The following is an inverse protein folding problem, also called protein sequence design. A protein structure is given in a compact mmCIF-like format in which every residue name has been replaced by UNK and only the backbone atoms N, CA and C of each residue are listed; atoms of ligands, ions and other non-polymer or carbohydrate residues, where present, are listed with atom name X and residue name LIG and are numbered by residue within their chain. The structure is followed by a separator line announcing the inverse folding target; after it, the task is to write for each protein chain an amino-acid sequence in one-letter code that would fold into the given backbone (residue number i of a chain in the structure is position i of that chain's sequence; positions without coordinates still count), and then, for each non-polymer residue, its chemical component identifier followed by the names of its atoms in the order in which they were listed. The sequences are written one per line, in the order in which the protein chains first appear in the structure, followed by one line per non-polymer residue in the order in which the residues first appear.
data_IF_880477000943
#
_entry.id   IF_880477000943
#
_cell.length_a   1.000
_cell.length_b   1.000
_cell.length_c   1.000
_cell.angle_alpha   90.00
_cell.angle_beta   90.00
_cell.angle_gamma   90.00
#
_symmetry.space_group_name_H-M   'P 1'
#
loop_
_entity.id
_entity.type
_entity.pdbx_description
1 polymer ?
#
# COMPACT_ATOMS: atom_id res chain seq x y z
N UNK A 1 12.39 27.42 -3.62
CA UNK A 1 11.61 26.47 -3.04
C UNK A 1 12.97 25.30 -3.47
N UNK A 2 13.23 24.76 -2.82
CA UNK A 2 13.85 22.87 -3.31
C UNK A 2 12.55 22.39 -4.01
N UNK A 3 12.70 22.27 -5.46
CA UNK A 3 11.53 21.09 -5.88
C UNK A 3 12.10 19.55 -5.27
N UNK A 4 10.90 19.12 -4.29
CA UNK A 4 11.07 17.63 -4.11
C UNK A 4 11.26 17.37 -5.20
N UNK A 5 11.84 16.49 -5.67
CA UNK A 5 12.25 15.35 -7.39
C UNK A 5 10.97 14.07 -6.34
N UNK A 6 10.31 14.06 -6.06
CA UNK A 6 9.33 13.47 -6.13
C UNK A 6 9.18 11.97 -6.86
N UNK A 7 9.80 11.80 -8.18
CA UNK A 7 10.38 11.11 -9.46
C UNK A 7 10.63 9.76 -8.86
N UNK A 8 10.93 9.70 -7.88
CA UNK A 8 11.30 8.30 -7.17
C UNK A 8 10.76 7.72 -6.17
N UNK A 9 9.11 7.42 -5.56
CA UNK A 9 9.38 6.20 -4.70
C UNK A 9 9.98 5.01 -5.06
N UNK A 10 10.63 4.04 -4.56
CA UNK A 10 10.50 2.70 -4.81
C UNK A 10 9.23 1.73 -4.84
N UNK A 11 8.73 2.00 -5.86
CA UNK A 11 7.09 1.73 -6.36
C UNK A 11 7.41 0.11 -6.65
N UNK A 12 6.71 -1.04 -6.57
CA UNK A 12 7.04 -2.09 -7.96
C UNK A 12 5.29 -2.45 -8.35
N UNK A 13 4.65 -2.08 -9.33
CA UNK A 13 3.80 -2.27 -9.76
C UNK A 13 3.84 -3.96 -10.76
N UNK A 14 3.17 -5.08 -9.80
CA UNK A 14 2.83 -6.49 -10.64
C UNK A 14 1.95 -6.80 -11.27
N UNK A 15 2.05 -7.02 -12.65
CA UNK A 15 0.40 -7.00 -13.20
C UNK A 15 0.60 -9.09 -13.08
N UNK A 16 0.10 -9.56 -12.69
CA UNK A 16 -0.13 -10.58 -12.75
C UNK A 16 -0.57 -11.39 -14.79
N UNK A 17 -0.91 -11.76 -15.40
CA UNK A 17 -1.04 -12.90 -16.60
C UNK A 17 -2.62 -12.49 -16.93
N UNK A 18 -3.57 -11.85 -15.40
CA UNK A 18 -4.72 -11.33 -15.34
C UNK A 18 -5.01 -9.86 -15.84
N UNK A 19 -6.08 -9.63 -15.94
CA UNK A 19 -6.22 -7.98 -16.00
C UNK A 19 -6.07 -7.13 -14.28
N UNK A 20 -5.70 -7.72 -13.49
CA UNK A 20 -5.73 -6.83 -12.19
C UNK A 20 -3.98 -6.73 -11.99
N UNK A 21 -4.29 -5.86 -11.36
CA UNK A 21 -2.57 -5.08 -10.94
C UNK A 21 -2.68 -5.05 -9.44
N UNK A 22 -1.49 -5.66 -8.65
CA UNK A 22 -0.85 -5.41 -7.22
C UNK A 22 0.58 -4.45 -7.42
N UNK A 23 0.05 -3.25 -7.01
CA UNK A 23 1.27 -2.41 -6.46
C UNK A 23 1.64 -2.41 -5.14
N UNK A 24 2.89 -2.66 -5.42
CA UNK A 24 3.75 -2.35 -4.39
C UNK A 24 4.09 -1.07 -3.98
N UNK A 25 4.05 -0.71 -2.85
CA UNK A 25 5.01 0.58 -2.39
C UNK A 25 5.51 0.22 -1.25
N UNK A 26 6.70 0.54 -1.17
CA UNK A 26 7.90 0.42 -0.40
C UNK A 26 8.44 1.54 -0.03
N UNK A 27 8.39 1.38 1.51
CA UNK A 27 8.24 2.17 2.36
C UNK A 27 9.66 2.02 3.59
N UNK A 28 10.19 2.99 3.34
CA UNK A 28 11.27 3.51 4.60
C UNK A 28 10.76 3.46 5.85
N UNK A 29 11.64 2.61 6.63
CA UNK A 29 11.40 2.99 7.75
C UNK A 29 12.05 4.21 8.17
N UNK A 30 11.12 5.32 9.04
CA UNK A 30 11.92 6.42 9.76
C UNK A 30 12.66 6.32 10.91
N UNK A 31 13.62 6.27 11.32
CA UNK A 31 14.25 6.34 12.57
C UNK A 31 13.57 6.45 13.95
N UNK A 32 12.08 6.85 13.73
CA UNK A 32 10.98 6.66 15.16
C UNK A 32 9.77 7.12 14.42
N UNK A 33 9.56 5.84 13.93
CA UNK A 33 8.15 5.53 13.71
C UNK A 33 6.77 5.71 14.37
N UNK A 34 6.55 6.89 14.77
CA UNK A 34 5.52 7.01 15.98
C UNK A 34 4.20 6.85 15.14
N UNK A 35 3.52 5.93 16.35
CA UNK A 35 2.04 5.40 15.74
C UNK A 35 1.28 7.21 16.31
N UNK A 36 0.56 7.92 15.27
CA UNK A 36 0.27 9.02 16.00
C UNK A 36 -1.22 8.95 16.60
N UNK A 37 -1.80 9.44 17.46
CA UNK A 37 -2.96 9.62 17.70
C UNK A 37 -3.75 10.51 16.30
N UNK A 38 -4.67 9.74 15.76
CA UNK A 38 -5.56 10.32 14.48
C UNK A 38 -6.50 11.06 15.07
N UNK A 39 -6.54 12.53 15.20
CA UNK A 39 -7.70 13.57 15.08
C UNK A 39 -8.91 12.98 14.11
N UNK A 40 -9.86 13.30 14.93
CA UNK A 40 -11.17 12.97 14.19
C UNK A 40 -10.89 13.63 12.30
N UNK A 41 -11.91 12.81 11.40
CA UNK A 41 -11.59 13.07 9.99
C UNK A 41 -11.41 14.37 9.57
N UNK A 42 -11.32 15.77 10.60
CA UNK A 42 -12.30 17.14 10.05
C UNK A 42 -10.96 18.04 10.81
N UNK A 43 -10.06 17.20 11.10
CA UNK A 43 -9.04 18.22 12.02
C UNK A 43 -7.65 17.63 11.26
N UNK A 44 -7.68 18.34 9.97
CA UNK A 44 -6.05 18.37 9.23
C UNK A 44 -5.46 19.73 9.73
N UNK A 45 -5.02 20.14 11.07
CA UNK A 45 -4.27 21.04 11.32
C UNK A 45 -3.13 21.24 10.85
N UNK A 46 -2.92 22.55 10.19
CA UNK A 46 -1.31 23.07 9.31
C UNK A 46 -0.10 22.10 10.51
N UNK A 47 -0.40 21.75 11.75
CA UNK A 47 0.36 21.09 12.30
C UNK A 47 0.54 19.87 11.86
N UNK A 48 -0.36 18.87 12.15
CA UNK A 48 -0.39 17.76 11.48
C UNK A 48 0.46 17.33 10.04
N UNK A 49 0.48 18.61 9.42
CA UNK A 49 1.14 18.67 8.29
C UNK A 49 2.54 18.55 8.58
N UNK A 50 3.21 18.62 9.26
CA UNK A 50 4.58 20.12 9.86
C UNK A 50 5.48 18.46 10.25
N UNK A 51 4.58 17.47 11.12
CA UNK A 51 5.39 16.36 11.60
C UNK A 51 5.58 14.95 10.71
N UNK A 52 4.42 15.06 9.31
CA UNK A 52 4.25 13.89 8.16
C UNK A 52 5.75 13.70 7.84
N UNK A 53 6.25 12.36 8.05
CA UNK A 53 7.49 11.65 7.42
C UNK A 53 7.85 12.16 6.12
N UNK A 54 9.05 11.56 5.73
CA UNK A 54 8.87 11.53 4.23
C UNK A 54 8.03 10.33 3.40
N UNK A 55 8.05 8.98 4.54
CA UNK A 55 7.16 8.34 3.83
C UNK A 55 5.72 8.76 3.31
N UNK A 56 4.89 9.39 4.69
CA UNK A 56 3.48 10.06 4.90
C UNK A 56 3.60 10.95 3.98
N UNK A 57 3.80 11.75 3.79
CA UNK A 57 3.86 13.11 2.80
C UNK A 57 4.35 12.47 1.23
N UNK A 58 4.99 11.77 0.70
CA UNK A 58 5.25 10.94 -0.89
C UNK A 58 4.14 9.84 -0.99
N UNK A 59 3.95 9.36 0.00
CA UNK A 59 2.51 8.63 0.51
C UNK A 59 1.25 9.37 -0.83
N UNK A 60 0.76 10.42 0.05
CA UNK A 60 -0.12 11.63 -0.35
C UNK A 60 -0.20 11.96 -1.48
N UNK A 61 1.06 12.18 -1.65
CA UNK A 61 1.05 12.87 -3.31
C UNK A 61 0.85 11.92 -4.63
N UNK A 62 1.46 10.32 -3.90
CA UNK A 62 1.35 9.30 -4.34
C UNK A 62 -0.41 9.15 -4.77
N UNK A 63 -0.94 9.17 -3.88
CA UNK A 63 -2.79 9.19 -3.80
C UNK A 63 -3.20 10.05 -4.54
N UNK A 64 -2.81 11.45 -4.18
CA UNK A 64 -3.68 12.55 -5.11
C UNK A 64 -3.08 11.98 -6.63
N UNK A 65 -2.09 11.61 -7.16
CA UNK A 65 -1.96 11.32 -8.40
C UNK A 65 -2.51 10.43 -9.13
N UNK A 66 -2.56 9.20 -8.13
CA UNK A 66 -3.52 7.96 -8.85
C UNK A 66 -5.11 8.35 -9.17
N UNK A 67 -5.24 9.48 -7.83
CA UNK A 67 -6.69 9.90 -7.87
C UNK A 67 -6.74 10.61 -9.57
N UNK A 68 -6.33 11.87 -9.50
CA UNK A 68 -6.08 12.49 -11.00
C UNK A 68 -5.79 11.43 -12.26
N UNK A 69 -5.29 10.09 -12.37
CA UNK A 69 -5.30 8.96 -12.84
C UNK A 69 -6.76 8.22 -13.01
N UNK A 70 -7.42 8.33 -12.07
CA UNK A 70 -8.53 7.64 -12.07
C UNK A 70 -8.40 5.93 -12.37
N UNK A 71 -7.07 5.75 -11.02
CA UNK A 71 -6.99 4.65 -11.47
C UNK A 71 -8.41 3.74 -9.90
N UNK A 72 -8.76 2.76 -10.60
CA UNK A 72 -9.64 1.59 -9.96
C UNK A 72 -9.03 0.81 -8.75
N UNK A 73 -8.71 1.98 -7.92
CA UNK A 73 -7.71 1.57 -6.38
C UNK A 73 -9.42 0.66 -5.45
N UNK A 74 -8.80 -0.86 -5.02
CA UNK A 74 -10.39 -1.16 -4.48
C UNK A 74 -9.96 -1.48 -3.16
N UNK A 75 -8.51 -1.74 -2.74
CA UNK A 75 -8.63 -2.70 -1.66
C UNK A 75 -7.12 -1.91 -1.43
N UNK A 76 -6.63 -1.31 -0.56
CA UNK A 76 -5.10 -1.02 0.54
C UNK A 76 -5.18 -2.12 1.34
N UNK A 77 -3.82 -2.73 1.40
CA UNK A 77 -3.45 -4.09 2.22
C UNK A 77 -2.06 -3.37 2.49
N UNK A 78 -1.92 -3.53 3.59
CA UNK A 78 -0.16 -2.96 4.76
C UNK A 78 0.40 -4.40 5.00
N UNK A 79 1.58 -4.19 5.35
CA UNK A 79 2.61 -4.88 6.37
C UNK A 79 2.02 -4.49 7.66
N UNK A 80 2.25 -5.49 8.72
CA UNK A 80 1.63 -4.85 9.88
C UNK A 80 3.25 -3.92 11.23
N UNK A 81 3.60 -2.99 10.06
CA UNK A 81 4.32 -1.53 10.29
C UNK A 81 3.63 -0.49 10.25
N UNK A 82 4.47 0.01 11.37
CA UNK A 82 3.88 1.71 11.87
C UNK A 82 3.81 2.50 10.51
N UNK A 83 5.44 2.73 9.72
CA UNK A 83 5.74 3.09 8.53
C UNK A 83 4.60 2.98 7.76
N UNK A 84 4.24 1.18 7.23
CA UNK A 84 3.47 0.92 6.43
C UNK A 84 2.16 1.64 6.33
N UNK A 85 1.41 2.11 7.82
CA UNK A 85 0.02 2.13 8.24
C UNK A 85 -0.19 3.54 8.22
N UNK A 86 1.29 4.42 8.53
CA UNK A 86 1.11 5.61 7.90
C UNK A 86 1.27 6.63 7.23
N UNK A 87 1.72 5.59 5.89
CA UNK A 87 1.99 6.20 4.75
C UNK A 87 0.46 5.06 4.04
N UNK A 88 -0.14 4.17 4.55
CA UNK A 88 -1.39 3.72 3.59
C UNK A 88 -2.17 4.82 4.18
N UNK A 89 -2.45 5.56 5.12
CA UNK A 89 -3.69 6.32 5.57
C UNK A 89 -3.15 7.80 4.77
N UNK A 90 -2.00 8.03 4.27
CA UNK A 90 -1.54 9.44 4.10
C UNK A 90 -2.24 9.22 2.71
N UNK A 91 -1.82 8.03 2.03
CA UNK A 91 -2.24 7.86 0.42
C UNK A 91 -3.93 7.81 0.85
N UNK A 92 -4.26 6.93 1.44
CA UNK A 92 -6.18 6.97 1.13
C UNK A 92 -6.50 8.69 1.09
N UNK A 93 -6.07 9.66 2.17
CA UNK A 93 -6.47 11.07 2.54
C UNK A 93 -5.99 11.69 0.95
N UNK A 94 -4.99 11.31 0.67
CA UNK A 94 -4.62 12.03 -1.10
C UNK A 94 -5.88 11.42 -2.15
N UNK A 95 -6.26 10.00 -2.24
CA UNK A 95 -6.59 9.35 -3.52
C UNK A 95 -8.04 10.02 -3.24
N UNK A 96 -8.24 9.64 -2.00
CA UNK A 96 -9.99 10.38 -1.51
C UNK A 96 -10.42 11.77 -1.24
N UNK A 97 -8.77 12.86 -2.09
CA UNK A 97 -9.29 13.93 -1.80
C UNK A 97 -9.87 14.58 -1.21
N UNK A 98 -10.22 14.35 0.45
CA UNK A 98 -10.50 14.79 1.68
C UNK A 98 -12.51 14.91 0.93
N UNK A 99 -12.92 14.48 0.10
CA UNK A 99 -14.46 14.54 -0.09
C UNK A 99 -15.07 13.83 0.96
N UNK A 100 -16.41 14.40 0.68
CA UNK A 100 -17.25 13.58 1.98
C UNK A 100 -18.53 12.49 1.10
N UNK A 101 -18.68 12.31 -0.25
CA UNK A 101 -19.27 11.86 -0.95
C UNK A 101 -19.50 10.52 -0.24
N UNK A 102 -20.14 9.93 -0.10
CA UNK A 102 -20.75 8.22 -0.26
C UNK A 102 -20.19 7.31 -1.05
N UNK A 103 -18.91 7.76 -1.55
CA UNK A 103 -17.94 6.05 -2.24
C UNK A 103 -17.62 5.54 -0.55
N UNK A 104 -17.62 4.09 -0.91
CA UNK A 104 -17.00 2.88 0.12
C UNK A 104 -15.72 3.78 0.32
N UNK A 105 -15.12 4.46 2.06
CA UNK A 105 -14.23 4.80 2.46
C UNK A 105 -13.11 3.57 2.02
N UNK A 106 -12.07 3.55 1.69
CA UNK A 106 -11.08 2.78 1.46
C UNK A 106 -10.57 2.46 3.02
N UNK A 107 -10.69 1.10 3.68
CA UNK A 107 -10.02 0.84 4.58
C UNK A 107 -8.66 0.05 4.58
N UNK A 108 -7.83 -0.12 5.53
CA UNK A 108 -6.43 -0.70 5.61
C UNK A 108 -6.81 -2.04 5.94
N UNK A 109 -6.04 -3.10 5.20
CA UNK A 109 -6.54 -4.31 5.29
C UNK A 109 -4.81 -5.02 6.20
N UNK A 110 -4.81 -4.94 7.08
CA UNK A 110 -3.55 -5.40 7.56
C UNK A 110 -3.22 -6.82 7.51
N UNK A 111 -2.05 -7.45 6.67
CA UNK A 111 -1.58 -8.56 6.24
C UNK A 111 -0.65 -8.97 7.23
N UNK A 112 -0.53 -9.78 7.95
CA UNK A 112 0.19 -10.34 8.74
C UNK A 112 1.59 -11.00 8.46
N UNK A 113 1.30 -11.93 7.29
CA UNK A 113 1.94 -12.43 6.22
C UNK A 113 3.15 -11.66 5.68
N UNK A 114 2.85 -9.75 5.25
CA UNK A 114 3.89 -9.45 4.60
C UNK A 114 4.71 -8.72 6.11
N UNK A 115 4.45 -8.87 7.21
CA UNK A 115 5.36 -8.86 8.27
C UNK A 115 6.92 -9.11 7.80
N UNK A 116 7.87 -8.21 8.24
CA UNK A 116 9.29 -8.75 7.72
C UNK A 116 9.75 -9.87 8.99
N UNK A 117 9.47 -9.38 10.30
CA UNK A 117 9.13 -10.47 11.03
C UNK A 117 8.27 -11.77 11.73
N UNK A 118 8.82 -12.53 12.18
CA UNK A 118 7.93 -13.53 12.69
C UNK A 118 7.13 -13.27 14.03
N UNK A 119 7.55 -12.44 15.00
CA UNK A 119 6.71 -12.04 15.72
C UNK A 119 5.82 -10.83 15.37
N UNK A 120 6.04 -10.37 14.19
CA UNK A 120 4.94 -9.14 13.67
C UNK A 120 3.86 -10.06 13.32
N UNK A 121 4.31 -10.95 12.52
CA UNK A 121 3.34 -12.65 11.71
C UNK A 121 2.57 -12.37 13.52
N UNK A 122 2.87 -13.80 13.91
CA UNK A 122 2.44 -13.76 15.19
C UNK A 122 1.59 -12.44 16.07
N UNK A 123 1.74 -11.29 16.36
CA UNK A 123 1.40 -9.88 16.96
C UNK A 123 0.30 -9.47 15.94
N UNK A 124 -0.14 -9.51 14.38
CA UNK A 124 -0.67 -8.91 13.80
C UNK A 124 -1.66 -8.89 14.15
N UNK A 125 -2.57 -9.42 15.03
CA UNK A 125 -4.10 -8.63 15.64
C UNK A 125 -4.04 -8.12 16.91
N UNK A 126 -2.74 -8.10 17.74
CA UNK A 126 -2.71 -7.03 18.52
C UNK A 126 -2.51 -5.77 18.07
N UNK A 127 -1.43 -5.71 16.81
CA UNK A 127 -0.73 -4.57 16.12
C UNK A 127 -2.54 -4.06 15.37
N UNK A 128 -3.18 -4.83 14.60
CA UNK A 128 -4.43 -4.04 14.34
C UNK A 128 -5.39 -3.81 15.64
N UNK A 129 -5.32 -4.13 16.65
CA UNK A 129 -6.28 -3.55 17.76
C UNK A 129 -5.84 -2.13 18.00
N UNK A 130 -3.95 -1.97 18.23
CA UNK A 130 -3.61 -1.20 18.18
C UNK A 130 -3.79 0.33 17.43
N UNK A 131 -3.50 -0.21 16.21
CA UNK A 131 -3.67 0.81 15.25
C UNK A 131 -5.01 1.52 14.77
N UNK A 132 -6.25 0.49 15.29
CA UNK A 132 -8.23 1.23 15.62
C UNK A 132 -8.15 1.78 16.37
N UNK A 133 -7.10 1.81 17.86
CA UNK A 133 -7.43 2.76 19.19
C UNK A 133 -6.98 4.13 18.74
N UNK A 134 -5.52 3.81 17.73
CA UNK A 134 -5.10 5.01 17.02
C UNK A 134 -5.73 6.12 16.15
N UNK A 135 -6.87 5.22 15.74
CA UNK A 135 -8.05 6.20 14.95
C UNK A 135 -7.64 5.59 13.45
N UNK A 136 -7.21 4.91 13.31
CA UNK A 136 -6.51 4.39 11.70
C UNK A 136 -7.78 3.76 11.01
N UNK A 137 -8.19 4.11 10.17
CA UNK A 137 -8.95 3.31 9.25
C UNK A 137 -8.89 1.93 8.86
N UNK A 138 -9.12 0.92 9.50
CA UNK A 138 -8.33 -0.75 9.37
C UNK A 138 -9.49 -1.39 9.04
N UNK A 139 -9.57 -2.42 8.53
CA UNK A 139 -10.56 -3.39 8.44
C UNK A 139 -10.21 -4.26 9.49
N UNK A 140 -11.15 -4.45 10.46
CA UNK A 140 -11.08 -5.12 11.97
C UNK A 140 -11.52 -6.54 11.48
N UNK A 141 -12.52 -6.80 10.23
CA UNK A 141 -13.00 -8.19 9.89
C UNK A 141 -11.79 -8.80 8.81
N UNK A 142 -10.95 -8.10 8.58
CA UNK A 142 -9.86 -8.58 7.19
C UNK A 142 -9.49 -9.59 8.36
N UNK A 143 -8.85 -11.18 7.41
CA UNK A 143 -7.99 -12.13 7.70
C UNK A 143 -7.08 -11.98 6.96
N UNK A 144 -5.63 -12.34 8.02
CA UNK A 144 -4.62 -12.59 7.01
C UNK A 144 -4.19 -13.78 5.91
N UNK A 145 -3.85 -13.40 5.06
CA UNK A 145 -3.64 -14.21 3.52
C UNK A 145 -3.24 -15.55 3.91
N UNK A 146 -2.33 -15.69 5.04
CA UNK A 146 -1.45 -16.91 5.26
C UNK A 146 -2.30 -17.54 6.91
N UNK A 147 -3.40 -18.28 7.02
CA UNK A 147 -3.28 -18.86 8.29
C UNK A 147 -2.39 -19.84 8.42
N UNK A 148 -1.29 -19.70 10.18
CA UNK A 148 -0.78 -20.37 10.72
C UNK A 148 -1.04 -21.69 10.73
N UNK A 149 -0.36 -22.79 10.13
CA UNK A 149 -1.22 -24.02 10.20
C UNK A 149 -0.68 -24.67 11.80
N UNK A 150 -1.43 -24.41 12.19
CA UNK A 150 -0.50 -24.88 14.08
C UNK A 150 0.13 -26.15 14.78
N UNK A 151 -0.42 -26.97 13.80
CA UNK A 151 0.23 -28.47 14.10
C UNK A 151 1.67 -29.02 12.85
N UNK A 152 2.08 -28.19 11.93
CA UNK A 152 2.90 -28.14 11.45
C UNK A 152 4.23 -28.27 11.81
N UNK A 153 5.42 -29.04 11.79
CA UNK A 153 6.66 -29.05 11.89
C UNK A 153 7.78 -28.18 11.00
N UNK A 154 6.74 -27.28 10.44
CA UNK A 154 7.67 -25.82 9.88
C UNK A 154 8.17 -25.32 11.29
N UNK A 155 9.70 -25.21 10.85
CA UNK A 155 10.33 -24.40 11.63
C UNK A 155 9.51 -22.57 12.21
N UNK A 156 9.87 -23.08 13.41
CA UNK A 156 9.60 -21.35 14.08
C UNK A 156 10.46 -20.33 13.02
N UNK A 157 11.85 -20.54 12.26
CA UNK A 157 11.56 -19.39 11.04
C UNK A 157 10.71 -20.27 9.85
N UNK A 158 9.61 -19.27 10.02
CA UNK A 158 8.53 -19.64 9.05
C UNK A 158 9.67 -18.58 7.54
N UNK A 159 9.26 -19.25 6.72
CA UNK A 159 10.49 -18.43 6.07
C UNK A 159 10.13 -17.69 5.00
N UNK A 160 10.52 -16.42 5.20
CA UNK A 160 10.08 -15.01 4.87
C UNK A 160 9.65 -15.40 3.04
N UNK A 161 10.36 -15.86 2.60
CA UNK A 161 10.01 -16.07 0.88
C UNK A 161 8.97 -17.05 1.19
N UNK A 162 8.88 -18.19 1.91
CA UNK A 162 7.44 -18.75 1.76
C UNK A 162 6.34 -17.94 2.13
N UNK A 163 6.35 -16.96 3.40
CA UNK A 163 5.51 -16.77 3.90
C UNK A 163 4.87 -14.74 2.29
N UNK A 164 6.10 -14.97 2.27
CA UNK A 164 5.15 -13.55 1.17
C UNK A 164 4.85 -14.57 0.18
N UNK A 165 5.77 -15.50 -0.35
CA UNK A 165 4.81 -16.59 -1.81
C UNK A 165 3.28 -16.76 -1.67
N UNK A 166 2.83 -17.13 -0.12
CA UNK A 166 2.10 -17.55 0.10
C UNK A 166 0.85 -16.62 0.36
N UNK A 167 1.47 -15.72 0.39
CA UNK A 167 0.38 -14.07 0.83
C UNK A 167 -0.17 -13.64 -0.59
N UNK A 168 1.17 -13.74 -1.31
CA UNK A 168 0.84 -13.41 -3.01
C UNK A 168 -0.16 -14.34 -3.50
N UNK A 169 0.20 -15.65 -3.74
CA UNK A 169 -0.67 -16.51 -4.21
C UNK A 169 -2.19 -16.43 -3.70
N UNK A 170 -2.20 -16.20 -2.05
CA UNK A 170 -3.60 -15.83 -1.70
C UNK A 170 -4.49 -14.52 -2.45
N UNK A 171 -3.89 -13.62 -2.65
CA UNK A 171 -4.28 -12.20 -2.98
C UNK A 171 -4.37 -12.57 -4.46
N UNK A 172 -3.56 -13.07 -5.39
CA UNK A 172 -3.81 -13.74 -7.11
C UNK A 172 -5.57 -14.13 -7.07
N UNK A 173 -5.91 -15.07 -5.65
CA UNK A 173 -6.69 -16.11 -5.92
C UNK A 173 -7.95 -15.19 -5.26
N UNK A 174 -7.91 -14.58 -4.14
CA UNK A 174 -8.87 -13.77 -3.75
C UNK A 174 -9.24 -12.06 -4.94
N UNK A 175 -8.65 -11.95 -5.65
CA UNK A 175 -8.68 -10.93 -6.82
C UNK A 175 -8.57 -11.25 -8.00
N UNK A 176 -9.03 -12.87 -8.31
CA UNK A 176 -8.54 -12.97 -9.68
C UNK A 176 -9.78 -12.76 -10.93
N UNK A 177 -11.09 -12.44 -10.57
CA UNK A 177 -11.99 -12.55 -11.20
C UNK A 177 -12.41 -10.82 -11.67
N UNK A 178 -11.63 -9.99 -11.08
CA UNK A 178 -11.45 -8.77 -11.16
C UNK A 178 -10.45 -7.74 -12.37
N UNK A 179 -11.76 -7.56 -13.64
CA UNK A 179 -10.74 -6.51 -14.45
C UNK A 179 -11.20 -5.13 -14.18
N UNK A 180 -9.59 -4.64 -14.74
CA UNK A 180 -9.70 -3.39 -14.30
C UNK A 180 -9.45 -2.71 -12.67
N UNK A 181 -9.53 -4.09 -11.76
CA UNK A 181 -8.65 -3.00 -10.35
C UNK A 181 -7.75 -3.36 -9.91
N UNK A 182 -7.28 -2.82 -9.30
CA UNK A 182 -5.31 -2.40 -8.66
C UNK A 182 -6.06 -2.26 -7.14
N UNK A 183 -4.98 -2.99 -6.67
CA UNK A 183 -4.69 -3.38 -5.16
C UNK A 183 -3.52 -2.49 -4.70
N UNK A 184 -3.49 -2.06 -3.66
CA UNK A 184 -2.18 -1.25 -3.55
C UNK A 184 -1.81 -2.12 -1.99
N UNK A 185 -0.41 -2.40 -2.28
CA UNK A 185 0.03 -2.81 -0.60
C UNK A 185 1.16 -2.01 -0.59
N UNK A 186 1.07 -1.97 0.76
CA UNK A 186 2.34 -1.23 1.72
C UNK A 186 2.93 -2.29 2.10
N UNK A 187 4.51 -2.14 1.98
CA UNK A 187 5.14 -2.89 2.88
C UNK A 187 6.61 -2.16 2.82
N UNK A 188 7.23 -3.13 3.65
CA UNK A 188 8.79 -2.04 4.36
C UNK A 188 9.93 -2.63 3.01
N UNK A 189 10.52 -1.86 2.93
CA UNK A 189 11.52 -1.72 1.41
C UNK A 189 12.39 -2.86 1.88
N UNK A 190 12.68 -3.10 3.07
CA UNK A 190 13.49 -4.67 2.95
C UNK A 190 13.28 -5.63 2.50
N UNK A 191 12.16 -5.68 2.15
CA UNK A 191 11.46 -6.95 1.33
C UNK A 191 11.37 -6.99 0.02
N UNK A 192 12.07 -5.33 -0.84
CA UNK A 192 11.91 -5.59 -2.10
C UNK A 192 12.96 -6.43 -2.94
N UNK A 193 13.88 -7.63 -2.16
CA UNK A 193 14.59 -7.95 -2.83
C UNK A 193 13.68 -9.74 -2.44
N UNK A 194 13.19 -10.15 -1.31
CA UNK A 194 12.35 -11.10 -1.33
C UNK A 194 11.20 -11.02 -2.70
N UNK A 195 10.62 -9.82 -2.48
CA UNK A 195 9.38 -9.52 -3.41
C UNK A 195 10.21 -9.80 -4.87
N UNK A 196 11.01 -9.51 -5.28
CA UNK A 196 11.47 -8.98 -6.51
C UNK A 196 11.81 -10.85 -6.65
N UNK A 197 12.15 -11.62 -6.13
CA UNK A 197 12.66 -13.42 -6.24
C UNK A 197 11.33 -13.84 -6.56
N UNK A 198 10.13 -13.32 -5.64
CA UNK A 198 8.68 -14.09 -5.59
C UNK A 198 8.30 -13.72 -7.13
N UNK A 199 8.18 -12.22 -7.69
CA UNK A 199 7.82 -11.60 -8.59
C UNK A 199 8.54 -12.15 -10.05
N UNK A 200 9.66 -12.43 -9.42
CA UNK A 200 10.56 -13.25 -10.82
C UNK A 200 10.14 -14.81 -11.32
N UNK A 201 9.42 -15.34 -10.22
CA UNK A 201 8.70 -16.67 -10.41
C UNK A 201 7.94 -16.59 -11.34
N UNK A 202 7.52 -15.30 -11.64
CA UNK A 202 6.23 -14.87 -12.53
C UNK A 202 6.11 -14.17 -13.87
N UNK A 203 5.59 -14.62 -14.63
CA UNK A 203 6.39 -14.23 -16.01
C UNK A 203 6.18 -12.50 -16.58
N UNK A 204 5.38 -12.14 -15.42
CA UNK A 204 4.47 -10.53 -16.22
C UNK A 204 5.52 -9.35 -15.16
N UNK A 205 6.02 -8.80 -15.60
CA UNK A 205 6.93 -7.55 -14.51
C UNK A 205 5.80 -6.48 -15.35
N UNK A 206 5.89 -5.16 -14.97
CA UNK A 206 5.27 -4.16 -15.32
C UNK A 206 5.64 -2.92 -14.14
N UNK A 207 6.37 -1.94 -14.95
CA UNK A 207 6.74 -0.58 -13.98
C UNK A 207 5.93 0.05 -13.95
N UNK A 208 5.00 0.30 -12.93
CA UNK A 208 3.69 1.41 -13.16
C UNK A 208 4.64 2.96 -13.07
N UNK A 209 4.19 3.65 -14.50
CA UNK A 209 4.56 4.82 -14.41
C UNK A 209 3.34 5.69 -13.94
N UNK A 210 3.87 6.56 -12.76
CA UNK A 210 2.44 7.54 -12.55
C UNK A 210 3.18 8.76 -12.75
N UNK A 211 2.33 9.38 -13.28
CA UNK A 211 2.95 10.49 -13.73
C UNK A 211 2.88 12.11 -12.96
N UNK A 212 4.44 12.44 -12.67
CA UNK A 212 4.42 13.59 -12.27
C UNK A 212 2.85 14.83 -11.98
N UNK A 213 2.68 15.14 -10.98
CA UNK A 213 1.59 16.53 -10.97
C UNK A 213 1.75 17.63 -11.78
N UNK A 214 3.06 17.77 -12.57
CA UNK A 214 3.50 18.69 -13.10
C UNK A 214 3.02 18.41 -14.45
N UNK A 215 2.71 17.42 -15.09
CA UNK A 215 2.60 17.47 -16.48
C UNK A 215 0.58 17.76 -16.67
N UNK A 216 0.66 19.39 -16.33
CA UNK A 216 -0.73 19.83 -17.04
C UNK A 216 -0.37 20.47 -18.42
N UNK A 217 0.11 19.52 -19.48
CA UNK A 217 0.37 19.95 -20.59
C UNK A 217 -1.27 19.38 -21.61
N UNK A 218 -1.81 20.08 -22.07
CA UNK A 218 -3.47 20.05 -22.17
C UNK A 218 -3.18 19.24 -23.61
N UNK A 219 -3.66 17.59 -23.72
CA UNK A 219 -3.28 17.12 -25.19
C UNK A 219 -3.88 18.44 -26.47
N UNK A 220 -3.14 18.74 -27.09
CA UNK A 220 -3.52 19.49 -28.11
C UNK A 220 -4.14 18.58 -29.44
N UNK A 221 -5.55 17.98 -29.32
CA UNK A 221 -5.95 17.22 -30.49
C UNK A 221 -6.02 18.17 -31.86
N UNK A 222 -5.21 18.62 -32.68
CA UNK A 222 -4.70 18.81 -33.32
C UNK A 222 -4.37 17.95 -34.62
N UNK A 223 -5.17 17.95 -36.04
CA UNK A 223 -5.00 17.13 -37.37
C UNK A 223 -4.16 15.96 -37.51
N UNK A 224 -5.06 15.22 -37.86
CA UNK A 224 -4.74 14.37 -39.19
C UNK A 224 -6.20 13.59 -39.63
N UNK A 225 -6.34 14.90 -40.66
CA UNK A 225 -7.13 14.35 -41.38
C UNK A 225 -6.66 15.63 -42.96
N UNK A 226 -5.73 14.76 -43.75
CA UNK A 226 -5.53 15.65 -44.99
C UNK A 226 -4.75 13.96 -46.08
#
# INVERSE_FOLDING_TARGET
MPQLDFNTFDSWAFRWESTQTLWFILVEEDEFPLLRHRAGRNDESAWESQFMTMAEKKSRVMGEASHKACFNITDIISAPSISCIAAADSFIKGFEGGQKDEMSVLNIKVDGALSESVEGYYLQKQFRSLVVERGYPVDETYETSVKWPGNCKVDPYVDLDWRINAALESMRKQYSDSVDKMVVVFVNNSLENVLRVVAGRSRARCKLHIPSAEDNTPFTQENMEK
#
